data_IF_847592106576
#
_entry.id   IF_847592106576
#
_cell.length_a   1.000
_cell.length_b   1.000
_cell.length_c   1.000
_cell.angle_alpha   90.00
_cell.angle_beta   90.00
_cell.angle_gamma   90.00
#
_symmetry.space_group_name_H-M   'P 1'
#
loop_
_entity.id
_entity.type
_entity.pdbx_description
1 polymer ?
#
# COMPACT_ATOMS: atom_id res chain seq x y z
N UNK A 1 -63.49 26.74 5.13
CA UNK A 1 -62.20 27.31 5.32
C UNK A 1 -60.92 26.33 4.86
N UNK A 2 -60.74 26.54 4.11
CA UNK A 2 -59.44 26.22 3.05
C UNK A 2 -58.01 27.42 3.23
N UNK A 3 -56.89 26.82 4.36
CA UNK A 3 -56.31 27.94 3.47
C UNK A 3 -54.94 26.64 4.44
N UNK A 4 -54.12 26.02 3.41
CA UNK A 4 -52.67 25.59 3.69
C UNK A 4 -52.06 25.49 2.72
N UNK A 5 -51.38 26.51 2.28
CA UNK A 5 -49.81 26.56 1.54
C UNK A 5 -49.10 27.04 2.78
N UNK A 6 -47.56 26.64 2.65
CA UNK A 6 -46.73 26.89 3.55
C UNK A 6 -44.86 26.86 2.12
N UNK A 7 -45.10 27.96 1.51
CA UNK A 7 -44.13 27.59 0.32
C UNK A 7 -42.64 27.85 0.95
N UNK A 8 -41.93 26.64 1.51
CA UNK A 8 -40.96 27.15 2.58
C UNK A 8 -39.89 26.91 0.76
N UNK A 9 -39.38 28.57 0.65
CA UNK A 9 -38.45 28.84 -0.70
C UNK A 9 -37.01 28.67 -0.30
N UNK A 10 -36.48 27.14 -0.14
CA UNK A 10 -35.18 27.08 0.14
C UNK A 10 -34.55 27.52 -1.33
N UNK A 11 -33.88 28.76 -0.79
CA UNK A 11 -32.95 29.22 -1.99
C UNK A 11 -31.68 28.20 -1.35
N UNK A 12 -31.29 27.83 -2.89
CA UNK A 12 -30.34 27.46 -3.48
C UNK A 12 -29.34 28.05 -3.50
N UNK A 13 -28.17 28.01 -2.61
CA UNK A 13 -27.20 29.02 -2.79
C UNK A 13 -26.41 28.61 -3.89
N UNK A 14 -25.98 28.94 -5.03
CA UNK A 14 -24.97 29.12 -5.88
C UNK A 14 -23.93 28.28 -5.39
N UNK A 15 -23.03 27.25 -5.43
CA UNK A 15 -22.09 26.99 -5.14
C UNK A 15 -20.78 27.55 -5.72
N UNK A 16 -20.32 28.47 -5.49
CA UNK A 16 -19.05 29.34 -5.89
C UNK A 16 -18.12 28.32 -5.37
N UNK A 17 -17.82 27.36 -6.32
CA UNK A 17 -16.53 26.78 -5.95
C UNK A 17 -15.35 27.74 -6.27
N UNK A 18 -14.92 27.95 -5.00
CA UNK A 18 -13.49 28.52 -5.04
C UNK A 18 -12.47 28.15 -5.88
N UNK A 19 -11.84 29.12 -6.99
CA UNK A 19 -10.95 28.31 -8.08
C UNK A 19 -9.61 27.58 -7.13
N UNK A 20 -9.77 26.26 -7.30
CA UNK A 20 -8.23 25.71 -7.39
C UNK A 20 -7.36 26.19 -7.42
N UNK A 21 -6.37 26.54 -6.25
CA UNK A 21 -4.78 26.93 -6.12
C UNK A 21 -4.15 25.88 -6.37
N UNK A 22 -3.37 26.17 -7.73
CA UNK A 22 -2.70 25.26 -8.27
C UNK A 22 -1.30 25.55 -7.80
N UNK A 23 -0.64 27.01 -7.71
CA UNK A 23 0.48 27.74 -7.74
C UNK A 23 1.40 26.82 -6.49
N UNK A 24 0.97 25.90 -5.72
CA UNK A 24 1.74 25.00 -4.63
C UNK A 24 2.50 23.71 -5.98
N UNK A 25 1.86 23.60 -7.16
CA UNK A 25 2.57 22.51 -7.97
C UNK A 25 3.70 23.54 -9.04
N UNK A 26 2.88 24.57 -9.47
CA UNK A 26 4.06 25.17 -10.40
C UNK A 26 5.27 25.91 -9.16
N UNK A 27 5.14 25.86 -8.03
CA UNK A 27 6.39 26.51 -6.96
C UNK A 27 7.42 24.63 -7.10
N UNK A 28 6.64 23.63 -7.35
CA UNK A 28 7.45 22.41 -7.43
C UNK A 28 7.85 21.81 -8.34
N UNK A 29 7.61 22.47 -9.65
CA UNK A 29 8.15 22.52 -11.13
C UNK A 29 7.04 21.36 -11.82
N UNK A 30 6.15 21.23 -11.65
CA UNK A 30 5.42 20.83 -12.56
C UNK A 30 5.49 21.41 -13.92
N UNK A 31 4.97 20.58 -14.96
CA UNK A 31 5.07 21.06 -16.18
C UNK A 31 3.59 22.23 -16.31
N UNK A 32 3.53 23.16 -17.08
CA UNK A 32 2.43 23.60 -17.36
C UNK A 32 1.26 23.01 -17.98
N UNK A 33 2.13 21.63 -19.25
CA UNK A 33 0.98 21.19 -20.17
C UNK A 33 -0.25 20.15 -18.33
N UNK A 34 0.90 19.66 -18.17
CA UNK A 34 0.23 18.94 -16.79
C UNK A 34 -1.06 19.80 -15.93
N UNK A 35 -0.08 20.66 -15.24
CA UNK A 35 -1.07 21.69 -15.03
C UNK A 35 -2.36 21.78 -15.94
N UNK A 36 -2.45 22.46 -16.56
CA UNK A 36 -3.20 22.63 -17.84
C UNK A 36 -4.65 21.40 -17.79
N UNK A 37 -4.05 19.90 -17.70
CA UNK A 37 -4.69 18.84 -17.15
C UNK A 37 -5.38 18.54 -16.44
N UNK A 38 -4.45 18.96 -14.80
CA UNK A 38 -5.32 18.70 -13.88
C UNK A 38 -6.45 20.02 -13.62
N UNK A 39 -6.68 21.06 -14.07
CA UNK A 39 -7.58 22.16 -14.96
C UNK A 39 -8.87 21.50 -15.16
N UNK A 40 -8.68 20.46 -16.35
CA UNK A 40 -9.52 19.98 -17.19
C UNK A 40 -10.05 18.82 -16.55
N UNK A 41 -10.08 18.24 -15.70
CA UNK A 41 -10.11 17.23 -14.77
C UNK A 41 -11.10 17.40 -13.27
N UNK A 42 -11.08 18.94 -13.44
CA UNK A 42 -12.01 19.67 -12.11
C UNK A 42 -11.19 18.79 -10.86
N UNK A 43 -9.74 19.32 -10.73
CA UNK A 43 -9.04 19.12 -9.41
C UNK A 43 -9.12 19.76 -8.37
N UNK A 44 -9.77 19.01 -6.63
CA UNK A 44 -10.02 19.63 -6.43
C UNK A 44 -8.73 20.20 -5.42
N UNK A 45 -9.00 21.08 -4.32
CA UNK A 45 -7.52 21.84 -3.41
C UNK A 45 -7.02 20.71 -2.51
N UNK A 46 -7.78 20.00 -2.09
CA UNK A 46 -7.65 18.50 -1.21
C UNK A 46 -7.08 17.42 -2.11
N UNK A 47 -7.03 17.63 -3.21
CA UNK A 47 -6.28 16.90 -4.06
C UNK A 47 -4.99 17.51 -4.82
N UNK A 48 -4.87 19.16 -4.97
CA UNK A 48 -3.68 19.44 -5.16
C UNK A 48 -2.75 19.31 -3.94
N UNK A 49 -2.92 18.96 -2.83
CA UNK A 49 -2.53 19.34 -1.16
C UNK A 49 -1.77 17.79 -2.10
N UNK A 50 -2.57 16.52 -2.01
CA UNK A 50 -2.33 15.59 -2.39
C UNK A 50 -1.30 15.00 -3.45
N UNK A 51 -1.06 16.04 -4.75
CA UNK A 51 -0.52 15.91 -6.05
C UNK A 51 1.02 16.58 -5.37
N UNK A 52 0.90 17.83 -4.00
CA UNK A 52 2.07 18.18 -3.95
C UNK A 52 2.92 17.46 -3.33
N UNK A 53 2.55 16.60 -2.73
CA UNK A 53 2.55 15.13 -1.60
C UNK A 53 3.53 14.01 -2.59
N UNK A 54 3.10 13.75 -3.76
CA UNK A 54 3.58 13.18 -4.93
C UNK A 54 4.80 13.65 -5.54
N UNK A 55 4.62 14.76 -5.42
CA UNK A 55 5.66 15.77 -6.26
C UNK A 55 7.26 16.02 -5.68
N UNK A 56 6.70 15.75 -3.89
CA UNK A 56 7.84 16.16 -3.41
C UNK A 56 8.58 14.49 -3.13
N UNK A 57 7.87 13.82 -3.07
CA UNK A 57 8.59 12.00 -3.38
C UNK A 57 8.96 12.26 -4.22
N UNK A 58 9.40 12.55 -5.38
CA UNK A 58 10.12 12.71 -6.94
C UNK A 58 9.14 12.29 -7.60
N UNK A 59 7.65 11.58 -7.97
CA UNK A 59 6.56 11.31 -8.53
C UNK A 59 6.45 12.13 -9.65
N UNK A 60 6.60 11.46 -11.16
CA UNK A 60 6.43 12.18 -11.96
C UNK A 60 5.37 13.12 -12.56
N UNK A 61 5.25 13.93 -13.22
CA UNK A 61 3.99 14.84 -13.51
C UNK A 61 2.80 14.11 -14.38
N UNK A 62 3.11 13.13 -15.39
CA UNK A 62 2.60 12.20 -15.67
C UNK A 62 1.40 11.28 -14.95
N UNK A 63 2.76 10.98 -13.80
CA UNK A 63 2.17 9.81 -13.02
C UNK A 63 1.29 10.58 -12.42
N UNK A 64 1.26 11.75 -11.66
CA UNK A 64 0.50 12.72 -10.82
C UNK A 64 -1.00 12.62 -11.70
N UNK A 65 -1.02 12.88 -12.24
CA UNK A 65 -2.37 13.47 -13.34
C UNK A 65 -2.92 11.80 -14.03
N UNK A 66 -2.23 10.86 -14.00
CA UNK A 66 -2.77 9.49 -13.99
C UNK A 66 -3.27 9.28 -12.99
N UNK A 67 -3.14 9.46 -11.67
CA UNK A 67 -3.26 9.14 -10.53
C UNK A 67 -4.69 9.53 -10.27
N UNK A 68 -5.00 11.05 -10.19
CA UNK A 68 -6.00 11.84 -10.39
C UNK A 68 -7.36 11.65 -11.20
N UNK A 69 -6.88 11.17 -12.50
CA UNK A 69 -7.68 10.37 -13.71
C UNK A 69 -8.15 8.79 -13.09
N UNK A 70 -7.41 8.32 -12.73
CA UNK A 70 -7.83 7.19 -12.27
C UNK A 70 -8.69 7.10 -11.08
N UNK A 71 -8.76 7.75 -10.03
CA UNK A 71 -9.44 8.39 -8.68
C UNK A 71 -11.01 8.80 -9.49
N UNK A 72 -11.24 9.92 -10.26
CA UNK A 72 -12.21 10.62 -10.69
C UNK A 72 -12.72 9.62 -11.70
N UNK A 73 -12.03 8.44 -12.73
CA UNK A 73 -13.03 7.49 -13.46
C UNK A 73 -13.51 6.47 -12.54
N UNK A 74 -13.11 6.36 -11.14
CA UNK A 74 -14.23 5.90 -10.07
C UNK A 74 -14.71 6.63 -9.35
N UNK A 75 -15.07 7.87 -9.57
CA UNK A 75 -16.35 8.69 -9.21
C UNK A 75 -15.61 9.03 -7.69
N UNK A 76 -14.23 9.00 -7.24
CA UNK A 76 -13.58 9.43 -6.08
C UNK A 76 -12.70 10.85 -6.44
N UNK A 77 -12.53 11.51 -5.04
CA UNK A 77 -11.38 12.36 -4.85
C UNK A 77 -9.85 11.26 -4.92
N UNK A 78 -8.77 11.83 -5.11
CA UNK A 78 -7.70 11.09 -5.15
C UNK A 78 -7.20 11.91 -3.36
N UNK A 79 -7.16 10.67 -2.66
CA UNK A 79 -6.68 10.82 -0.89
C UNK A 79 -5.40 10.08 -0.96
N UNK A 80 -5.04 8.91 -1.73
CA UNK A 80 -3.56 7.80 -0.98
C UNK A 80 -2.57 8.80 -1.09
N UNK A 81 -1.83 9.74 -1.56
CA UNK A 81 -0.66 10.24 -1.72
C UNK A 81 0.19 9.51 -1.06
N UNK A 82 -0.14 8.94 0.45
CA UNK A 82 0.85 8.98 1.50
C UNK A 82 1.01 7.23 1.09
N UNK A 83 0.16 6.60 0.74
CA UNK A 83 0.53 5.74 0.34
C UNK A 83 1.19 5.32 -0.81
N UNK A 84 0.99 5.84 -2.17
CA UNK A 84 2.46 5.94 -2.88
C UNK A 84 3.44 6.59 -2.75
N UNK A 85 3.60 7.50 -1.78
CA UNK A 85 4.82 7.97 -1.46
C UNK A 85 5.17 6.85 -0.83
N UNK A 86 5.15 5.83 0.04
CA UNK A 86 5.61 5.23 0.88
C UNK A 86 6.17 3.91 0.09
N UNK A 87 5.33 3.36 -1.12
CA UNK A 87 5.85 2.81 -2.35
C UNK A 87 7.00 3.17 -3.25
N UNK A 88 6.73 4.65 -3.36
CA UNK A 88 7.83 4.90 -3.84
C UNK A 88 9.44 5.11 -3.18
N UNK A 89 8.93 5.23 -2.19
CA UNK A 89 10.06 5.65 -1.06
C UNK A 89 10.96 4.01 -0.76
N UNK A 90 9.62 2.97 -0.82
CA UNK A 90 10.19 1.63 -0.45
C UNK A 90 11.15 1.10 -2.32
N UNK A 91 10.98 2.09 -3.24
CA UNK A 91 11.58 1.79 -4.23
C UNK A 91 10.80 0.91 -5.43
N UNK A 92 9.43 1.13 -5.28
CA UNK A 92 8.99 1.00 -6.52
C UNK A 92 8.77 1.91 -7.57
N UNK A 93 8.72 1.48 -8.60
CA UNK A 93 9.06 2.01 -9.99
C UNK A 93 7.06 2.36 -10.08
N UNK A 94 7.08 3.68 -10.72
CA UNK A 94 5.93 4.44 -10.80
C UNK A 94 5.35 3.40 -11.50
N UNK A 95 4.92 3.00 -12.55
CA UNK A 95 4.30 1.97 -13.37
C UNK A 95 3.81 0.74 -12.43
N UNK A 96 4.35 -0.15 -11.37
CA UNK A 96 3.75 -0.47 -10.37
C UNK A 96 2.82 0.23 -9.34
N UNK A 97 3.38 1.38 -9.12
CA UNK A 97 1.90 2.55 -8.05
C UNK A 97 0.90 2.37 -8.65
N UNK A 98 0.80 3.36 -10.26
CA UNK A 98 -0.21 3.28 -11.05
C UNK A 98 -1.15 1.98 -11.23
N UNK A 99 -0.68 0.65 -11.28
CA UNK A 99 -0.98 -0.46 -11.87
C UNK A 99 -1.90 -1.14 -9.96
N UNK A 100 -1.24 -0.59 -8.89
CA UNK A 100 -2.04 -0.48 -7.96
C UNK A 100 -3.26 0.59 -7.82
N UNK A 101 -3.05 1.61 -8.30
CA UNK A 101 -3.81 2.14 -8.21
C UNK A 101 -5.05 2.43 -9.13
N UNK A 102 -4.73 1.66 -10.30
CA UNK A 102 -6.17 1.08 -11.23
C UNK A 102 -6.83 0.21 -10.39
N UNK A 103 -6.23 -0.50 -9.54
CA UNK A 103 -7.45 -1.23 -8.93
C UNK A 103 -7.97 -0.77 -7.84
N UNK A 104 -7.56 0.90 -7.19
CA UNK A 104 -8.39 1.52 -6.04
C UNK A 104 -7.84 0.20 -4.59
N UNK A 105 -6.98 -0.15 -5.04
CA UNK A 105 -5.99 -0.38 -3.71
C UNK A 105 -4.59 -0.30 -3.39
N UNK A 106 -4.58 1.00 -3.74
CA UNK A 106 -2.96 1.57 -3.02
C UNK A 106 -3.66 1.62 -1.30
N UNK A 107 -4.17 1.98 -0.47
CA UNK A 107 -4.00 2.49 0.77
C UNK A 107 -4.60 1.00 1.42
N UNK A 108 -5.10 0.03 1.09
CA UNK A 108 -4.98 -1.46 1.42
C UNK A 108 -3.79 -2.07 1.16
N UNK A 109 -2.74 -1.74 -0.07
CA UNK A 109 -1.95 -3.11 -0.27
C UNK A 109 -0.77 -2.29 -0.20
N UNK A 110 -0.23 -0.84 0.11
CA UNK A 110 0.74 -0.31 0.22
C UNK A 110 1.74 -0.51 1.50
N UNK A 111 1.02 -0.50 2.73
CA UNK A 111 1.85 -1.34 3.97
C UNK A 111 2.34 -2.33 4.12
N UNK A 112 1.88 -3.43 3.12
CA UNK A 112 2.04 -4.89 2.87
C UNK A 112 2.99 -4.92 1.73
N UNK A 113 3.09 -4.26 0.94
CA UNK A 113 3.74 -4.43 -0.34
C UNK A 113 5.35 -3.81 0.65
N UNK A 114 5.39 -2.66 1.16
CA UNK A 114 6.13 -2.25 1.83
C UNK A 114 6.70 -3.31 2.55
N UNK A 115 6.19 -3.95 3.52
CA UNK A 115 6.61 -5.13 4.23
C UNK A 115 7.31 -5.84 3.93
N UNK A 116 6.61 -6.41 2.55
CA UNK A 116 7.50 -7.39 1.98
C UNK A 116 8.77 -7.62 1.68
N UNK A 117 9.46 -5.75 0.90
CA UNK A 117 10.54 -5.89 0.50
C UNK A 117 11.27 -5.30 2.07
N UNK A 118 10.88 -5.25 3.03
CA UNK A 118 11.69 -4.79 4.37
C UNK A 118 11.92 -6.21 4.94
N UNK A 119 10.80 -7.33 4.91
CA UNK A 119 11.58 -8.86 5.23
C UNK A 119 12.61 -9.25 4.29
N UNK A 120 13.31 -8.74 2.99
CA UNK A 120 13.83 -8.42 1.95
C UNK A 120 13.95 -10.05 1.09
N UNK A 121 12.78 -10.15 0.94
CA UNK A 121 12.39 -10.73 -0.27
C UNK A 121 12.71 -10.13 -1.77
N UNK A 122 13.34 -11.27 -2.48
CA UNK A 122 13.54 -11.14 -3.99
C UNK A 122 12.39 -9.86 -4.51
N UNK A 123 12.49 -8.89 -5.31
CA UNK A 123 11.63 -8.30 -6.29
C UNK A 123 10.98 -9.35 -7.08
N UNK A 124 11.12 -10.25 -7.29
CA UNK A 124 10.74 -11.36 -8.06
C UNK A 124 9.59 -12.09 -7.15
N UNK A 125 10.14 -12.35 -5.88
CA UNK A 125 8.95 -13.26 -4.96
C UNK A 125 7.84 -12.00 -4.73
N UNK A 126 8.26 -10.92 -4.47
CA UNK A 126 7.66 -9.47 -4.20
C UNK A 126 6.35 -9.38 -5.50
N UNK A 127 6.90 -9.25 -6.42
CA UNK A 127 6.15 -9.01 -7.27
C UNK A 127 4.89 -10.55 -7.88
N UNK A 128 5.59 -11.28 -7.20
CA UNK A 128 4.46 -12.51 -7.69
C UNK A 128 3.37 -12.28 -6.83
N UNK A 129 3.70 -12.47 -5.22
CA UNK A 129 2.69 -12.30 -4.06
C UNK A 129 1.69 -10.61 -4.29
N UNK A 130 2.46 -9.59 -5.14
CA UNK A 130 1.66 -8.21 -4.79
C UNK A 130 0.84 -8.88 -6.30
N UNK A 131 1.23 -9.24 -6.99
CA UNK A 131 0.03 -9.70 -8.43
C UNK A 131 -1.30 -10.41 -7.92
N UNK A 132 -0.97 -11.19 -7.28
CA UNK A 132 -1.91 -12.36 -6.48
C UNK A 132 -3.12 -12.03 -5.65
N UNK A 133 -2.62 -10.73 -4.78
CA UNK A 133 -3.32 -9.68 -3.99
C UNK A 133 -4.17 -9.09 -4.76
N UNK A 134 -3.64 -8.15 -5.79
CA UNK A 134 -3.91 -7.27 -7.10
C UNK A 134 -5.54 -8.15 -7.73
N UNK A 135 -5.42 -9.88 -7.66
CA UNK A 135 -6.16 -10.71 -8.34
C UNK A 135 -7.15 -10.99 -7.26
N UNK A 136 -7.07 -10.59 -5.70
CA UNK A 136 -8.05 -11.15 -4.86
C UNK A 136 -7.54 -12.34 -4.85
N UNK A 137 -6.21 -13.25 -4.80
CA UNK A 137 -6.45 -14.59 -4.71
C UNK A 137 -5.77 -14.36 -3.35
N UNK A 138 -5.74 -15.95 -2.53
CA UNK A 138 -5.29 -15.48 -1.25
C UNK A 138 -4.14 -15.99 -1.44
N UNK A 139 -3.22 -15.03 -0.13
CA UNK A 139 -1.77 -15.39 0.30
C UNK A 139 -1.85 -14.88 1.81
N UNK A 140 -1.11 -15.52 2.30
CA UNK A 140 -0.56 -15.21 3.72
C UNK A 140 0.16 -13.80 3.96
N UNK A 141 -0.35 -13.27 5.14
CA UNK A 141 0.26 -11.96 5.75
C UNK A 141 1.36 -11.81 5.41
N UNK A 142 2.10 -10.48 4.75
CA UNK A 142 3.59 -10.07 4.85
C UNK A 142 4.16 -10.46 6.39
N UNK A 143 3.62 -10.13 7.64
CA UNK A 143 3.66 -10.76 8.93
C UNK A 143 4.10 -12.11 8.99
N UNK A 144 3.33 -12.79 8.72
CA UNK A 144 3.48 -14.16 8.45
C UNK A 144 4.67 -14.75 7.19
N UNK A 145 4.62 -14.19 6.35
CA UNK A 145 5.83 -14.90 5.61
C UNK A 145 7.38 -14.32 6.28
N UNK A 146 7.12 -13.27 6.94
CA UNK A 146 8.06 -12.49 7.44
C UNK A 146 9.02 -13.65 8.95
N UNK A 147 8.05 -13.96 9.09
CA UNK A 147 8.20 -15.10 10.58
C UNK A 147 8.76 -16.68 9.75
N UNK A 148 7.78 -17.02 8.69
CA UNK A 148 8.19 -18.40 8.14
C UNK A 148 9.88 -18.16 7.78
N UNK A 149 10.29 -17.15 7.08
CA UNK A 149 11.47 -16.37 6.49
C UNK A 149 12.36 -16.75 7.62
N UNK A 150 11.98 -15.76 8.85
CA UNK A 150 13.30 -15.87 9.67
C UNK A 150 13.46 -17.52 10.47
N UNK A 151 12.49 -18.55 10.31
CA UNK A 151 12.64 -19.95 10.65
C UNK A 151 13.34 -20.59 10.06
N UNK A 152 14.14 -20.00 8.98
CA UNK A 152 15.03 -20.30 7.94
C UNK A 152 14.37 -21.13 6.55
N UNK A 153 13.18 -20.89 6.16
CA UNK A 153 12.32 -21.40 5.16
C UNK A 153 13.19 -20.07 4.05
N UNK A 154 13.71 -20.84 2.86
CA UNK A 154 13.91 -19.93 1.53
C UNK A 154 12.64 -19.44 0.66
N UNK A 155 12.38 -18.52 0.19
CA UNK A 155 11.97 -17.81 0.00
C UNK A 155 10.78 -18.80 -2.01
N UNK A 156 11.63 -19.93 -1.71
CA UNK A 156 11.33 -20.97 -2.91
C UNK A 156 10.02 -21.45 -1.99
N UNK A 157 10.15 -22.14 -1.03
CA UNK A 157 9.67 -22.80 0.10
C UNK A 157 8.22 -22.27 0.68
N UNK A 158 8.45 -20.85 0.96
CA UNK A 158 7.36 -19.82 1.24
C UNK A 158 6.12 -19.52 -0.27
N UNK A 159 6.72 -19.27 -1.48
CA UNK A 159 5.77 -19.25 -1.90
C UNK A 159 5.19 -20.69 -2.51
N UNK A 160 5.77 -21.87 -2.49
CA UNK A 160 4.97 -22.56 -2.62
C UNK A 160 3.96 -23.08 -1.72
N UNK A 161 4.08 -22.63 -0.27
CA UNK A 161 3.16 -22.51 0.64
C UNK A 161 2.06 -21.69 0.17
N UNK A 162 2.29 -20.47 -0.64
CA UNK A 162 1.00 -19.67 -0.92
C UNK A 162 0.47 -19.94 -2.42
N UNK A 163 0.95 -20.83 -3.16
CA UNK A 163 0.85 -21.55 -3.92
C UNK A 163 -0.75 -22.78 -3.52
N UNK A 164 -0.22 -23.37 -2.63
CA UNK A 164 -0.99 -24.45 -1.90
C UNK A 164 -1.92 -23.93 -1.11
N UNK A 165 -2.20 -22.63 -1.09
CA UNK A 165 -3.48 -21.84 -0.14
C UNK A 165 -2.97 -21.74 1.44
N UNK A 166 -1.84 -22.00 1.89
CA UNK A 166 -1.88 -21.68 3.20
C UNK A 166 -2.32 -20.49 3.53
N UNK A 167 -2.42 -20.54 5.06
CA UNK A 167 -3.42 -19.37 5.67
C UNK A 167 -2.43 -18.58 6.42
N UNK A 168 -2.91 -18.00 7.51
CA UNK A 168 -2.48 -17.23 8.58
C UNK A 168 -2.68 -17.79 9.71
N UNK A 169 -3.34 -18.45 9.97
CA UNK A 169 -3.34 -19.39 11.26
C UNK A 169 -2.78 -20.75 10.91
N UNK A 170 -2.16 -21.15 9.45
CA UNK A 170 -1.60 -22.46 8.98
C UNK A 170 -0.07 -22.00 9.50
N UNK A 171 0.42 -21.05 8.62
CA UNK A 171 2.09 -20.33 8.94
C UNK A 171 2.32 -19.61 10.53
N UNK A 172 0.97 -19.75 11.18
CA UNK A 172 1.49 -19.26 12.42
C UNK A 172 1.64 -20.22 13.14
N UNK A 173 1.08 -21.55 12.74
CA UNK A 173 1.11 -22.91 13.63
C UNK A 173 2.70 -23.45 13.19
N UNK A 174 2.94 -23.36 11.59
CA UNK A 174 4.01 -23.90 11.25
C UNK A 174 5.74 -23.03 11.91
N UNK A 175 5.49 -21.49 12.12
CA UNK A 175 6.58 -21.24 12.44
C UNK A 175 6.39 -20.85 13.62
N UNK A 176 5.73 -21.52 14.22
CA UNK A 176 5.90 -21.42 16.01
C UNK A 176 6.58 -22.84 15.98
N UNK A 177 5.96 -23.73 15.56
CA UNK A 177 6.41 -25.33 15.82
C UNK A 177 7.93 -25.36 15.57
N UNK A 178 8.47 -24.46 14.28
CA UNK A 178 9.59 -24.33 14.07
C UNK A 178 10.78 -23.14 14.97
N UNK A 179 10.41 -22.32 14.86
CA UNK A 179 10.71 -21.23 16.33
C UNK A 179 10.96 -22.15 17.30
N UNK A 180 10.03 -22.91 18.32
CA UNK A 180 10.71 -23.69 19.51
C UNK A 180 11.55 -25.40 19.20
N UNK A 181 11.61 -25.11 18.09
CA UNK A 181 12.11 -26.20 17.06
C UNK A 181 13.58 -26.00 17.45
N UNK A 182 13.91 -24.79 17.22
CA UNK A 182 14.82 -23.92 16.65
C UNK A 182 16.00 -23.55 18.20
N UNK A 183 14.95 -23.29 19.12
CA UNK A 183 15.09 -22.53 20.50
C UNK A 183 15.41 -23.88 21.53
N UNK A 184 15.16 -25.20 21.31
CA UNK A 184 15.38 -26.28 21.65
C UNK A 184 16.68 -26.72 21.26
N UNK A 185 17.11 -26.68 19.84
CA UNK A 185 18.27 -27.05 19.35
C UNK A 185 19.50 -27.34 19.69
N UNK A 186 19.78 -25.99 20.76
CA UNK A 186 20.51 -25.79 21.79
C UNK A 186 20.37 -25.82 23.01
N UNK A 187 19.33 -26.23 23.80
CA UNK A 187 19.32 -26.81 25.61
C UNK A 187 19.33 -28.27 25.50
N UNK A 188 20.46 -28.52 25.14
CA UNK A 188 20.82 -29.93 25.79
C UNK A 188 21.73 -29.61 26.75
N UNK A 189 21.21 -30.17 27.91
CA UNK A 189 21.68 -29.79 29.33
C UNK A 189 22.80 -31.03 29.31
N UNK A 190 24.36 -30.47 29.14
CA UNK A 190 25.26 -31.69 29.24
C UNK A 190 25.15 -31.43 30.36
N UNK A 191 24.78 -32.57 31.46
CA UNK A 191 25.76 -33.33 32.64
C UNK A 191 27.17 -33.29 32.47
N UNK A 192 27.74 -32.34 33.00
CA UNK A 192 28.94 -32.61 33.25
C UNK A 192 29.13 -33.19 34.44
N UNK A 193 29.09 -34.52 34.63
CA UNK A 193 29.80 -35.23 35.86
C UNK A 193 31.31 -34.97 35.97
N UNK A 194 31.43 -33.97 36.79
CA UNK A 194 33.53 -33.92 37.31
C UNK A 194 32.87 -34.69 38.49
N UNK A 195 33.34 -35.94 38.38
CA UNK A 195 34.07 -36.81 38.92
C UNK A 195 35.24 -35.89 39.73
N UNK A 196 35.39 -35.74 41.27
CA UNK A 196 36.73 -35.08 42.09
C UNK A 196 37.26 -36.13 42.51
N UNK A 197 38.08 -35.95 41.91
CA UNK A 197 39.42 -37.34 42.47
C UNK A 197 39.55 -37.03 43.41
N UNK A 198 40.04 -38.01 44.90
CA UNK A 198 39.84 -37.80 46.13
C UNK A 198 41.11 -37.38 46.18
#
# INVERSE_FOLDING_TARGET
MLLGVFILIRMSGCHQHPLTDYRPLDQLGMWSSNVEQLKTLNTSDMEVAQLVKLKQAGIGDDACVTLITQAHLRQHLFTSADSAVNLARAGYPELVILEIAKTDQLDIISGDAVMLRLIGLSDSAVDLILHRRLKGQATMSSAEIGRLKNTGLTEKQILERINQGMTDPQADKESSLREAARNHANTGFVRTHERKSR
#
